data_IF_756760446507
#
_entry.id   IF_756760446507
#
_cell.length_a   1.000
_cell.length_b   1.000
_cell.length_c   1.000
_cell.angle_alpha   90.00
_cell.angle_beta   90.00
_cell.angle_gamma   90.00
#
_symmetry.space_group_name_H-M   'P 1'
#
loop_
_entity.id
_entity.type
_entity.pdbx_description
1 polymer ?
#
# COMPACT_ATOMS: atom_id res chain seq x y z
N UNK A 1 56.54 -6.17 37.14
CA UNK A 1 55.24 -7.07 36.30
C UNK A 1 54.10 -6.64 36.06
N UNK A 2 53.70 -5.68 35.16
CA UNK A 2 52.33 -4.80 34.89
C UNK A 2 51.45 -5.62 33.50
N UNK A 3 50.74 -6.46 34.10
CA UNK A 3 49.50 -7.33 33.10
C UNK A 3 48.98 -6.44 32.48
N UNK A 4 49.57 -6.65 30.98
CA UNK A 4 48.65 -5.91 30.16
C UNK A 4 46.94 -6.84 30.22
N UNK A 5 45.93 -5.67 30.23
CA UNK A 5 44.43 -5.84 29.45
C UNK A 5 44.62 -5.87 28.38
N UNK A 6 43.66 -6.92 28.25
CA UNK A 6 43.35 -6.80 26.32
C UNK A 6 42.19 -6.27 26.49
N UNK A 7 41.53 -5.14 25.90
CA UNK A 7 40.36 -4.24 25.75
C UNK A 7 40.00 -5.35 24.48
N UNK A 8 39.89 -6.37 24.77
CA UNK A 8 38.50 -7.41 23.65
C UNK A 8 36.97 -5.90 23.38
N UNK A 9 37.34 -5.21 22.63
CA UNK A 9 36.42 -4.49 21.80
C UNK A 9 35.11 -5.15 22.17
N UNK A 10 34.46 -5.20 22.89
CA UNK A 10 32.98 -5.70 22.75
C UNK A 10 32.17 -5.13 21.79
N UNK A 11 32.05 -5.87 20.58
CA UNK A 11 31.04 -4.97 19.42
C UNK A 11 30.01 -5.03 20.55
N UNK A 12 29.43 -3.86 20.91
CA UNK A 12 28.03 -3.59 21.31
C UNK A 12 27.10 -3.70 19.93
N UNK A 13 26.93 -5.19 19.99
CA UNK A 13 25.48 -5.05 19.15
C UNK A 13 24.60 -4.80 19.72
N UNK A 14 24.28 -3.25 18.66
CA UNK A 14 23.71 -2.54 18.92
C UNK A 14 22.17 -3.56 18.25
N UNK A 15 21.94 -3.58 19.90
CA UNK A 15 20.25 -4.41 19.46
C UNK A 15 19.39 -3.83 18.61
N UNK A 16 19.37 -3.97 17.01
CA UNK A 16 18.75 -3.21 16.05
C UNK A 16 17.28 -4.53 16.37
N UNK A 17 16.46 -3.84 17.49
CA UNK A 17 15.42 -4.51 18.09
C UNK A 17 14.27 -3.35 17.52
N UNK A 18 14.25 -2.28 16.69
CA UNK A 18 13.48 -1.78 16.46
C UNK A 18 13.42 -1.27 14.82
N UNK A 19 13.47 -2.34 13.96
CA UNK A 19 13.32 -2.83 12.47
C UNK A 19 12.41 -4.32 12.23
N UNK A 20 11.80 -4.69 13.36
CA UNK A 20 10.55 -5.59 12.58
C UNK A 20 10.19 -4.40 11.71
N UNK A 21 10.32 -4.13 10.48
CA UNK A 21 10.22 -4.72 8.87
C UNK A 21 8.36 -5.17 9.29
N UNK A 22 7.57 -4.55 8.96
CA UNK A 22 6.15 -4.37 8.97
C UNK A 22 6.13 -5.14 7.88
N UNK A 23 6.99 -6.80 7.39
CA UNK A 23 6.66 -7.58 6.54
C UNK A 23 5.32 -8.66 6.47
N UNK A 24 4.56 -8.09 5.68
CA UNK A 24 3.33 -8.33 5.01
C UNK A 24 2.84 -9.89 5.78
N UNK A 25 3.64 -10.41 6.87
CA UNK A 25 2.50 -11.26 7.72
C UNK A 25 1.52 -10.67 8.67
N UNK A 26 1.46 -9.11 9.51
CA UNK A 26 0.30 -9.02 10.15
C UNK A 26 -0.45 -8.33 9.35
N UNK A 27 -0.70 -7.33 8.46
CA UNK A 27 -1.79 -6.50 7.33
C UNK A 27 -2.23 -7.76 6.41
N UNK A 28 -1.41 -9.24 6.29
CA UNK A 28 -1.99 -10.55 5.32
C UNK A 28 -2.87 -11.03 6.55
N UNK A 29 -2.54 -11.09 7.58
CA UNK A 29 -3.73 -11.78 8.69
C UNK A 29 -4.77 -11.12 9.51
N UNK A 30 -4.49 -9.73 9.24
CA UNK A 30 -5.68 -8.41 9.03
C UNK A 30 -6.50 -8.92 8.57
N UNK A 31 -6.37 -8.86 6.76
CA UNK A 31 -6.88 -9.42 5.51
C UNK A 31 -7.56 -9.99 5.32
N UNK A 32 -7.32 -11.48 6.05
CA UNK A 32 -7.66 -12.40 5.76
C UNK A 32 -9.05 -12.62 7.14
N UNK A 33 -8.92 -12.11 8.20
CA UNK A 33 -9.46 -11.79 9.38
C UNK A 33 -11.07 -11.18 8.86
N UNK A 34 -10.74 -10.10 8.30
CA UNK A 34 -11.76 -9.49 7.52
C UNK A 34 -12.66 -10.16 6.12
N UNK A 35 -11.52 -10.66 5.40
CA UNK A 35 -11.87 -11.47 4.09
C UNK A 35 -13.03 -12.75 5.13
N UNK A 36 -12.51 -13.65 6.18
CA UNK A 36 -13.28 -14.34 7.26
C UNK A 36 -14.25 -13.57 7.77
N UNK A 37 -14.66 -12.77 7.76
CA UNK A 37 -15.89 -12.28 8.88
C UNK A 37 -17.00 -11.62 7.93
N UNK A 38 -16.54 -11.59 6.85
CA UNK A 38 -17.37 -11.04 5.87
C UNK A 38 -18.17 -12.38 5.08
N UNK A 39 -18.04 -13.49 5.10
CA UNK A 39 -18.78 -14.36 5.05
C UNK A 39 -20.24 -14.59 4.94
N UNK A 40 -21.33 -13.72 5.47
CA UNK A 40 -22.17 -14.04 5.68
C UNK A 40 -23.41 -13.74 4.67
N UNK A 41 -23.02 -13.11 3.52
CA UNK A 41 -23.68 -12.65 2.80
C UNK A 41 -23.46 -13.31 1.36
N UNK A 42 -24.43 -12.73 -0.12
CA UNK A 42 -23.74 -12.79 -1.80
C UNK A 42 -23.57 -11.60 -1.92
N UNK A 43 -22.69 -10.37 -1.16
CA UNK A 43 -21.82 -9.41 -1.17
C UNK A 43 -20.67 -9.78 0.08
N UNK A 44 -20.25 -10.76 -0.27
CA UNK A 44 -18.98 -11.12 0.34
C UNK A 44 -17.75 -10.08 0.10
N UNK A 45 -17.59 -10.30 -1.14
CA UNK A 45 -16.32 -9.66 -1.80
C UNK A 45 -16.37 -8.17 -1.65
N UNK A 46 -17.26 -7.08 -1.78
CA UNK A 46 -17.71 -5.81 -1.52
C UNK A 46 -17.50 -5.65 -0.22
N UNK A 47 -18.16 -6.51 0.73
CA UNK A 47 -17.98 -6.45 2.05
C UNK A 47 -16.50 -6.06 2.48
N UNK A 48 -15.83 -7.24 1.85
CA UNK A 48 -14.54 -7.30 2.37
C UNK A 48 -13.44 -6.10 1.81
N UNK A 49 -13.90 -5.84 0.70
CA UNK A 49 -13.21 -4.72 -0.14
C UNK A 49 -13.00 -3.33 0.34
N UNK A 50 -14.81 -3.15 0.56
CA UNK A 50 -15.23 -1.38 1.58
C UNK A 50 -14.22 -1.29 3.25
N UNK A 51 -14.16 -2.35 3.47
CA UNK A 51 -13.88 -2.88 4.98
C UNK A 51 -12.00 -2.75 4.95
N UNK A 52 -11.74 -3.33 3.76
CA UNK A 52 -9.98 -3.70 3.81
C UNK A 52 -9.52 -1.87 3.25
N UNK A 53 -10.23 -1.88 2.22
CA UNK A 53 -9.64 -0.21 1.91
C UNK A 53 -10.15 1.04 3.59
N UNK A 54 -10.93 0.71 4.05
CA UNK A 54 -11.33 1.68 5.59
C UNK A 54 -10.43 1.07 6.30
N UNK A 55 -10.08 0.26 6.37
CA UNK A 55 -8.88 -0.57 7.28
C UNK A 55 -7.49 0.50 6.75
N UNK A 56 -7.04 -0.03 5.15
CA UNK A 56 -5.85 0.80 4.93
C UNK A 56 -5.95 2.46 5.21
N UNK A 57 -7.38 2.88 4.64
CA UNK A 57 -6.94 4.19 5.06
C UNK A 57 -7.14 4.97 6.31
N UNK A 58 -7.48 4.04 7.37
CA UNK A 58 -7.10 4.59 8.60
C UNK A 58 -5.61 4.29 9.33
N UNK A 59 -4.88 3.33 9.17
CA UNK A 59 -3.22 3.18 9.24
C UNK A 59 -2.72 4.48 8.88
N UNK A 60 -3.19 4.59 7.02
CA UNK A 60 -2.60 5.66 6.56
C UNK A 60 -2.66 6.72 7.41
N UNK A 61 -3.59 7.63 8.06
CA UNK A 61 -3.75 8.52 8.34
C UNK A 61 -3.29 7.99 10.07
N UNK A 62 -3.21 7.29 11.04
CA UNK A 62 -2.21 6.78 11.70
C UNK A 62 -0.67 7.21 11.69
N UNK A 63 -0.68 6.50 10.47
CA UNK A 63 1.10 6.38 10.35
C UNK A 63 1.88 7.79 9.63
N UNK A 64 2.32 8.17 10.48
CA UNK A 64 3.06 9.70 9.60
C UNK A 64 4.46 8.93 8.89
N UNK A 65 4.96 7.70 9.67
CA UNK A 65 6.33 7.59 8.86
C UNK A 65 6.01 5.40 8.32
N UNK A 66 6.30 5.78 7.17
CA UNK A 66 6.11 4.75 6.23
C UNK A 66 4.55 4.34 5.45
N UNK A 67 4.18 5.52 5.16
CA UNK A 67 2.67 5.76 4.52
C UNK A 67 3.14 5.04 2.80
N UNK A 68 4.22 5.18 2.17
CA UNK A 68 4.18 4.65 0.74
C UNK A 68 4.14 2.58 1.03
N UNK A 69 5.44 2.70 2.17
CA UNK A 69 5.17 0.89 2.15
C UNK A 69 3.35 0.33 2.66
N UNK A 70 2.77 1.00 3.72
CA UNK A 70 1.77 0.45 3.93
C UNK A 70 0.57 0.17 3.03
N UNK A 71 0.58 1.17 1.80
CA UNK A 71 -0.49 1.92 1.05
C UNK A 71 0.08 0.47 0.07
N UNK A 72 1.22 0.11 -0.09
CA UNK A 72 1.94 -0.95 -1.25
C UNK A 72 1.55 -1.72 -0.52
N UNK A 73 1.25 -2.61 0.70
CA UNK A 73 1.06 -3.43 1.20
C UNK A 73 -0.14 -3.96 1.51
N UNK A 74 -0.93 -3.22 2.04
CA UNK A 74 -2.49 -2.95 1.78
C UNK A 74 -3.04 -4.02 0.15
N UNK A 75 -2.30 -2.68 -0.40
CA UNK A 75 -2.92 -3.01 -1.87
C UNK A 75 -2.57 -4.43 -2.54
N UNK A 76 -1.44 -4.84 -2.04
CA UNK A 76 -0.82 -6.10 -2.53
C UNK A 76 -1.68 -7.40 -1.63
N UNK A 77 -2.23 -7.11 -0.17
CA UNK A 77 -2.87 -8.03 0.30
C UNK A 77 -4.18 -8.12 0.22
N UNK A 78 -4.90 -7.01 -0.22
CA UNK A 78 -6.23 -7.24 -0.91
C UNK A 78 -6.26 -7.57 -2.17
N UNK A 79 -5.62 -7.51 -2.66
CA UNK A 79 -5.30 -7.93 -4.62
C UNK A 79 -4.93 -9.46 -3.90
N UNK A 80 -4.13 -10.06 -3.27
CA UNK A 80 -3.81 -11.57 -3.15
C UNK A 80 -5.07 -12.40 -2.57
N UNK A 81 -5.96 -12.16 -1.57
CA UNK A 81 -7.01 -12.51 -0.98
C UNK A 81 -8.14 -12.72 -1.94
N UNK A 82 -8.14 -11.64 -2.40
CA UNK A 82 -9.65 -11.44 -4.02
C UNK A 82 -8.99 -12.40 -4.84
N UNK A 83 -7.69 -12.48 -5.39
CA UNK A 83 -7.33 -13.62 -6.77
C UNK A 83 -6.17 -14.12 -6.02
N UNK A 84 -5.87 -15.48 -5.44
CA UNK A 84 -4.86 -16.48 -5.13
C UNK A 84 -4.25 -17.16 -5.93
N UNK A 85 -4.87 -17.18 -7.53
CA UNK A 85 -4.09 -17.39 -8.31
C UNK A 85 -3.52 -16.59 -8.96
N UNK A 86 -3.95 -15.46 -9.08
CA UNK A 86 -3.32 -14.50 -9.83
C UNK A 86 -3.88 -14.03 -11.26
N UNK A 87 -5.16 -14.22 -11.29
CA UNK A 87 -5.86 -13.83 -11.99
C UNK A 87 -7.00 -12.58 -11.61
N UNK A 88 -6.19 -11.47 -11.27
CA UNK A 88 -6.68 -10.48 -11.50
C UNK A 88 -7.32 -9.38 -12.64
N UNK A 89 -8.60 -9.34 -11.88
CA UNK A 89 -9.14 -8.07 -13.22
C UNK A 89 -8.03 -6.72 -12.83
N UNK A 90 -8.36 -6.18 -14.04
CA UNK A 90 -7.78 -4.65 -13.84
C UNK A 90 -8.62 -3.83 -13.26
N UNK A 91 -9.30 -4.05 -13.39
CA UNK A 91 -10.90 -3.14 -12.79
C UNK A 91 -11.04 -3.46 -11.41
N UNK A 92 -10.20 -4.30 -10.73
CA UNK A 92 -10.38 -4.70 -9.54
C UNK A 92 -9.21 -3.87 -9.03
N UNK A 93 -8.17 -3.39 -9.54
CA UNK A 93 -6.79 -2.89 -9.17
C UNK A 93 -7.38 -1.47 -9.03
N UNK A 94 -7.65 -1.11 -10.44
CA UNK A 94 -7.65 0.40 -11.22
C UNK A 94 -9.24 0.54 -9.54
N UNK A 95 -10.17 0.23 -9.09
CA UNK A 95 -11.22 0.17 -8.35
C UNK A 95 -10.78 0.35 -7.06
N UNK A 96 -9.72 -0.48 -6.12
CA UNK A 96 -9.20 -0.45 -4.55
C UNK A 96 -8.47 0.97 -4.78
N UNK A 97 -7.77 1.07 -6.03
CA UNK A 97 -6.09 2.16 -5.70
C UNK A 97 -7.11 3.77 -5.71
N UNK A 98 -8.00 3.78 -6.94
CA UNK A 98 -8.95 4.61 -7.06
C UNK A 98 -9.27 5.43 -5.71
N UNK A 99 -10.03 3.94 -5.21
CA UNK A 99 -10.76 4.54 -3.73
C UNK A 99 -9.83 4.69 -2.27
N UNK A 100 -8.95 3.98 -2.45
CA UNK A 100 -7.85 4.81 -1.48
C UNK A 100 -7.51 5.80 -1.74
N UNK A 101 -6.67 6.54 -2.83
CA UNK A 101 -6.20 7.66 -3.66
C UNK A 101 -7.55 8.76 -2.79
N UNK A 102 -9.04 7.98 -3.18
CA UNK A 102 -9.98 9.41 -2.96
C UNK A 102 -10.09 10.03 -1.29
N UNK A 103 -10.47 8.60 -0.28
CA UNK A 103 -10.07 8.45 0.95
C UNK A 103 -9.27 9.20 1.44
N UNK A 104 -7.68 8.93 1.56
CA UNK A 104 -6.83 9.53 1.80
C UNK A 104 -6.35 10.99 1.31
N UNK A 105 -7.26 11.49 0.31
CA UNK A 105 -7.23 12.32 -0.35
C UNK A 105 -8.52 14.11 0.53
N UNK A 106 -9.34 13.31 1.65
CA UNK A 106 -9.70 14.37 1.63
C UNK A 106 -9.67 14.15 3.37
N UNK A 107 -8.13 13.31 3.87
CA UNK A 107 -7.90 13.24 4.97
C UNK A 107 -6.33 14.18 5.00
N UNK A 108 -6.35 14.74 4.27
CA UNK A 108 -4.74 15.90 4.02
C UNK A 108 -3.70 14.81 4.26
N UNK A 109 -3.26 14.14 4.44
CA UNK A 109 -2.18 13.03 4.64
C UNK A 109 -1.42 13.56 3.43
N UNK A 110 0.20 12.52 3.84
CA UNK A 110 1.06 12.39 2.59
C UNK A 110 0.93 12.10 1.65
N UNK A 111 0.13 12.27 0.59
CA UNK A 111 -0.27 12.17 -0.60
C UNK A 111 0.94 11.84 -1.60
N UNK A 112 1.79 12.10 -1.85
CA UNK A 112 2.73 11.77 -2.36
C UNK A 112 3.60 10.83 -1.82
N UNK A 113 3.55 10.54 -0.74
CA UNK A 113 4.26 8.96 -0.02
C UNK A 113 2.94 7.61 -0.45
N UNK A 114 1.35 8.41 -0.07
CA UNK A 114 0.58 6.69 -0.35
C UNK A 114 0.62 6.79 -2.03
N UNK A 115 0.60 7.67 -2.64
CA UNK A 115 0.64 7.64 -4.10
C UNK A 115 1.60 6.84 -4.92
N UNK A 116 3.01 6.98 -4.65
CA UNK A 116 4.42 6.41 -4.47
C UNK A 116 3.61 4.90 -3.96
N UNK A 117 3.23 5.02 -2.91
CA UNK A 117 2.82 3.41 -2.35
C UNK A 117 2.08 2.67 -3.63
N UNK A 118 0.94 3.10 -3.86
CA UNK A 118 -0.15 2.68 -4.46
C UNK A 118 0.54 2.22 -5.38
N UNK A 119 1.41 3.11 -6.56
CA UNK A 119 2.00 2.52 -7.62
C UNK A 119 2.80 1.25 -7.88
N UNK A 120 3.49 1.27 -6.55
CA UNK A 120 4.26 0.29 -6.63
C UNK A 120 3.87 -0.98 -5.84
N UNK A 121 2.24 -0.93 -5.54
CA UNK A 121 2.08 -1.91 -4.88
C UNK A 121 0.53 -2.46 -6.31
N UNK A 122 0.47 -1.83 -7.16
CA UNK A 122 0.05 -2.12 -8.52
C UNK A 122 0.91 -2.54 -9.65
N UNK A 123 2.36 -2.13 -9.61
CA UNK A 123 3.76 -2.58 -10.25
C UNK A 123 3.46 -4.20 -9.72
N UNK A 124 4.12 -4.21 -8.25
CA UNK A 124 4.26 -5.35 -8.06
C UNK A 124 2.74 -6.59 -8.33
N UNK A 125 1.76 -6.23 -7.85
CA UNK A 125 0.20 -7.02 -8.55
C UNK A 125 0.18 -7.49 -9.70
N UNK A 126 0.33 -6.46 -10.35
CA UNK A 126 0.25 -6.53 -11.93
C UNK A 126 1.63 -7.55 -12.43
N UNK A 127 2.44 -7.50 -12.05
CA UNK A 127 3.81 -8.62 -12.24
C UNK A 127 3.17 -10.06 -11.46
N UNK A 128 2.69 -9.96 -10.58
CA UNK A 128 1.88 -11.55 -9.82
C UNK A 128 1.18 -11.88 -10.64
N UNK A 129 0.60 -11.47 -11.49
CA UNK A 129 -0.67 -11.67 -12.69
C UNK A 129 -0.40 -12.05 -13.84
N UNK A 130 1.09 -11.56 -13.65
CA UNK A 130 1.34 -11.87 -15.71
C UNK A 130 0.91 -10.51 -16.69
N UNK A 131 0.73 -9.67 -15.96
CA UNK A 131 -0.20 -8.62 -17.02
C UNK A 131 0.94 -7.41 -16.97
N UNK A 132 0.83 -7.02 -18.27
CA UNK A 132 1.38 -5.19 -18.53
C UNK A 132 1.74 -4.60 -17.48
N UNK A 133 2.33 -4.28 -15.90
CA UNK A 133 2.41 -3.18 -15.21
C UNK A 133 2.33 -1.68 -15.83
N UNK A 134 3.25 -1.54 -16.63
CA UNK A 134 2.83 -0.50 -17.33
C UNK A 134 1.37 0.01 -17.95
N UNK A 135 0.77 -0.85 -18.82
CA UNK A 135 -0.73 -0.21 -19.36
C UNK A 135 -1.61 0.07 -17.81
N UNK A 136 -1.33 -1.02 -16.80
CA UNK A 136 -2.59 -1.06 -15.18
C UNK A 136 -1.91 0.33 -14.63
N UNK A 137 -0.70 0.71 -14.64
CA UNK A 137 -0.32 1.67 -13.75
C UNK A 137 -0.71 3.16 -14.61
N UNK A 138 -0.23 3.33 -15.87
CA UNK A 138 -1.42 4.43 -16.37
C UNK A 138 -2.58 4.01 -16.51
N UNK A 139 -3.55 3.53 -16.72
CA UNK A 139 -4.62 3.79 -16.13
C UNK A 139 -5.48 3.60 -14.78
N UNK A 140 -4.60 2.76 -14.21
CA UNK A 140 -4.82 3.67 -12.45
C UNK A 140 -4.53 5.04 -12.10
N UNK A 141 -3.34 5.65 -12.82
CA UNK A 141 -3.33 6.48 -12.00
C UNK A 141 -4.14 7.77 -13.02
N UNK A 142 -4.24 7.45 -14.07
CA UNK A 142 -5.81 8.51 -14.89
C UNK A 142 -6.61 8.34 -14.15
N UNK A 143 -6.90 7.09 -13.30
CA UNK A 143 -8.45 6.58 -12.74
C UNK A 143 -8.26 7.18 -11.28
N UNK A 144 -7.20 7.64 -10.21
CA UNK A 144 -6.97 7.98 -9.41
C UNK A 144 -6.93 9.50 -9.83
N UNK A 145 -6.26 10.26 -10.49
CA UNK A 145 -6.88 11.55 -10.84
C UNK A 145 -7.72 11.95 -11.05
N UNK A 146 -8.89 10.96 -12.06
CA UNK A 146 -10.24 11.54 -12.08
C UNK A 146 -10.75 11.08 -11.02
N UNK A 147 -10.69 10.54 -9.72
CA UNK A 147 -11.45 10.27 -8.71
C UNK A 147 -11.24 11.77 -7.68
N UNK A 148 -9.83 11.96 -8.14
CA UNK A 148 -9.73 13.03 -7.06
C UNK A 148 -9.75 14.54 -6.94
N UNK A 149 -9.85 14.85 -8.75
CA UNK A 149 -10.49 15.82 -9.21
C UNK A 149 -11.45 16.99 -8.97
N UNK A 150 -12.66 15.92 -8.50
CA UNK A 150 -13.60 16.61 -8.40
C UNK A 150 -13.15 16.83 -6.67
N UNK A 151 -12.05 17.06 -5.69
CA UNK A 151 -12.19 17.35 -4.11
C UNK A 151 -11.61 18.47 -4.23
N UNK A 152 -10.32 18.52 -4.70
CA UNK A 152 -9.63 19.70 -4.20
C UNK A 152 -8.34 19.74 -5.84
N UNK A 153 -8.60 20.91 -6.72
CA UNK A 153 -7.58 21.22 -7.37
C UNK A 153 -6.04 21.46 -7.10
N UNK A 154 -5.97 21.72 -5.81
CA UNK A 154 -4.33 21.67 -5.22
C UNK A 154 -3.94 20.43 -5.02
N UNK A 155 -4.94 19.71 -4.55
CA UNK A 155 -4.82 18.63 -4.20
C UNK A 155 -4.34 17.43 -5.89
N UNK A 156 -5.37 17.56 -6.77
CA UNK A 156 -5.41 17.33 -8.37
C UNK A 156 -3.77 17.29 -8.91
N UNK A 157 -3.13 18.65 -8.44
CA UNK A 157 -1.96 19.10 -8.58
C UNK A 157 -0.73 18.39 -8.16
N UNK A 158 -1.20 18.03 -6.79
CA UNK A 158 0.11 17.28 -5.68
C UNK A 158 0.15 15.65 -6.45
N UNK A 159 -1.61 15.23 -6.88
CA UNK A 159 -1.92 14.12 -7.19
C UNK A 159 -0.76 13.41 -8.60
N UNK A 160 -1.04 14.51 -9.62
CA UNK A 160 -0.59 14.42 -10.55
C UNK A 160 1.11 14.48 -10.94
N UNK A 161 1.60 15.32 -9.73
CA UNK A 161 3.20 15.46 -9.96
C UNK A 161 3.62 14.06 -9.01
N UNK A 162 2.85 13.29 -8.38
CA UNK A 162 3.07 12.13 -7.33
C UNK A 162 3.05 11.05 -8.32
N UNK A 163 1.73 10.95 -8.97
CA UNK A 163 1.99 10.30 -10.10
C UNK A 163 3.31 10.14 -11.32
N UNK A 164 3.71 11.08 -11.65
CA UNK A 164 4.51 11.52 -12.72
C UNK A 164 5.89 10.88 -11.62
N UNK A 165 6.14 11.71 -10.05
CA UNK A 165 7.29 10.85 -10.08
C UNK A 165 7.56 9.46 -9.46
N UNK A 166 6.28 8.58 -9.25
CA UNK A 166 6.17 7.25 -9.46
C UNK A 166 6.57 6.52 -10.46
N UNK A 167 5.61 6.77 -11.58
CA UNK A 167 5.70 6.41 -13.00
C UNK A 167 7.34 6.14 -13.46
N UNK A 168 8.30 6.99 -12.69
CA UNK A 168 9.53 6.71 -13.42
C UNK A 168 10.43 6.28 -12.23
N UNK A 169 10.03 5.73 -11.37
CA UNK A 169 10.31 4.92 -10.17
C UNK A 169 10.44 3.54 -10.69
N UNK A 170 9.12 3.11 -11.17
CA UNK A 170 9.06 1.57 -11.76
C UNK A 170 9.60 1.21 -13.29
#
# INVERSE_FOLDING_TARGET
MSKKTNVVAEKKSTSSKYISVVSGMDIRERLDEIYQRSHDKREHVKVFLRKSVDEAVGQLNESEMHAEEIAADYLSGILQILHPKGKIASDTIIQVVSEIAFKSAQMDAEIESIIQGLIKGVSRSAKACGLQAKEIISEASARMIEAVADTNPEFEKKMRQAVKNAEKSV
#
